data_IF_991242856839
#
_entry.id   IF_991242856839
#
_cell.length_a   1.000
_cell.length_b   1.000
_cell.length_c   1.000
_cell.angle_alpha   90.00
_cell.angle_beta   90.00
_cell.angle_gamma   90.00
#
_symmetry.space_group_name_H-M   'P 1'
#
loop_
_entity.id
_entity.type
_entity.pdbx_description
1 polymer ?
#
# COMPACT_ATOMS: atom_id res chain seq x y z
N UNK A 1 14.29 -10.14 1.08
CA UNK A 1 13.91 -9.59 1.55
C UNK A 1 13.57 -8.14 1.38
N UNK A 2 12.46 -7.50 1.98
CA UNK A 2 12.03 -6.33 1.86
C UNK A 2 12.66 -5.80 2.86
N UNK A 3 13.08 -3.98 2.51
CA UNK A 3 12.70 -3.43 3.79
C UNK A 3 11.28 -2.71 4.39
N UNK A 4 10.95 -2.54 3.50
CA UNK A 4 9.49 -2.30 3.57
C UNK A 4 8.13 -2.85 3.32
N UNK A 5 7.24 -3.67 4.14
CA UNK A 5 6.31 -4.00 3.63
C UNK A 5 4.99 -3.30 4.08
N UNK A 6 3.90 -3.15 3.33
CA UNK A 6 3.10 -2.06 2.78
C UNK A 6 1.94 -2.91 2.58
N UNK A 7 1.11 -3.02 3.48
CA UNK A 7 -0.35 -3.27 3.68
C UNK A 7 -1.11 -2.84 3.93
N UNK A 8 -1.85 -2.89 2.48
CA UNK A 8 -2.92 -2.09 1.70
C UNK A 8 -2.36 -1.28 0.42
N UNK A 9 -2.87 -1.22 -0.50
CA UNK A 9 -2.99 -0.47 -1.90
C UNK A 9 -3.44 0.61 -1.95
N UNK A 10 -4.26 1.76 -1.17
CA UNK A 10 -4.86 2.91 -1.13
C UNK A 10 -3.79 3.37 -1.26
N UNK A 11 -4.73 5.14 -1.18
CA UNK A 11 -3.56 6.28 -1.18
C UNK A 11 -2.53 6.13 -0.27
N UNK A 12 -2.53 6.08 1.42
CA UNK A 12 -1.61 5.99 2.15
C UNK A 12 -0.59 4.73 1.86
N UNK A 13 -1.12 3.74 1.32
CA UNK A 13 -0.10 2.72 1.03
C UNK A 13 1.22 3.36 -0.18
N UNK A 14 0.57 3.85 -1.61
CA UNK A 14 1.11 3.84 -2.27
C UNK A 14 1.76 5.07 -2.17
N UNK A 15 1.31 5.97 -1.27
CA UNK A 15 2.36 7.35 -1.11
C UNK A 15 3.42 6.85 -0.05
N UNK A 16 3.31 6.00 0.57
CA UNK A 16 4.14 5.26 1.60
C UNK A 16 5.34 4.34 0.74
N UNK A 17 5.23 3.91 -0.09
CA UNK A 17 5.79 3.20 -1.16
C UNK A 17 6.74 3.89 -2.09
N UNK A 18 6.08 5.58 -2.54
CA UNK A 18 6.67 6.29 -2.96
C UNK A 18 7.86 6.80 -2.71
N UNK A 19 7.77 6.84 -1.04
CA UNK A 19 8.74 7.69 0.04
C UNK A 19 10.10 6.77 0.08
N UNK A 20 9.42 5.44 0.47
CA UNK A 20 10.34 4.81 0.78
C UNK A 20 11.34 4.34 -0.66
N UNK A 21 10.92 4.06 -1.62
CA UNK A 21 11.64 3.94 -3.00
C UNK A 21 12.85 4.82 -3.21
N UNK A 22 11.99 6.27 -3.00
CA UNK A 22 12.56 7.42 -2.90
C UNK A 22 13.72 6.90 -2.40
N UNK A 23 14.36 6.92 -0.90
CA UNK A 23 14.91 6.38 0.54
C UNK A 23 15.42 5.61 -0.01
N UNK A 24 15.34 4.67 -1.39
CA UNK A 24 16.06 3.99 -1.55
C UNK A 24 15.85 2.53 -0.23
N UNK A 25 14.89 2.58 -0.19
CA UNK A 25 14.40 1.15 0.65
C UNK A 25 13.83 0.27 -0.48
N UNK A 26 14.09 -1.02 -0.30
CA UNK A 26 13.20 -2.30 -1.16
C UNK A 26 11.90 -2.20 -0.50
N UNK A 27 10.23 -2.05 -1.20
CA UNK A 27 9.65 -1.87 -0.75
C UNK A 27 8.24 -2.83 -1.85
N UNK A 28 7.22 -3.38 -0.55
CA UNK A 28 6.35 -3.98 -1.62
C UNK A 28 5.00 -3.46 -0.69
N UNK A 29 3.93 -3.73 -1.74
CA UNK A 29 2.45 -3.22 -1.64
C UNK A 29 1.71 -4.23 -1.82
N UNK A 30 0.87 -5.05 -0.30
CA UNK A 30 0.41 -5.55 -0.73
C UNK A 30 -1.31 -5.47 -0.73
N UNK A 31 -2.06 -5.92 -1.46
CA UNK A 31 -3.39 -5.58 -1.37
C UNK A 31 -4.61 -6.35 -1.43
N UNK A 32 -4.99 -6.77 -0.47
CA UNK A 32 -6.10 -7.57 -0.49
C UNK A 32 -7.55 -7.63 -1.54
N UNK A 33 -7.69 -6.53 -1.95
CA UNK A 33 -9.16 -5.85 -2.66
C UNK A 33 -8.75 -5.36 -4.06
N UNK A 34 -8.74 -3.74 -4.26
CA UNK A 34 -8.64 -2.84 -4.93
C UNK A 34 -7.21 -2.31 -5.06
N UNK A 35 -6.33 -1.74 -5.44
CA UNK A 35 -5.61 -0.60 -5.44
C UNK A 35 -5.92 0.35 -5.55
N UNK A 36 -5.65 1.69 -4.93
CA UNK A 36 -6.02 2.74 -4.63
C UNK A 36 -7.06 3.09 -3.76
N UNK A 37 -7.97 1.67 -3.09
CA UNK A 37 -8.72 1.87 -2.19
C UNK A 37 -10.51 2.51 -2.60
N UNK A 38 -10.77 3.10 -1.57
CA UNK A 38 -12.22 3.92 -1.77
C UNK A 38 -11.79 5.19 -2.56
N UNK A 39 -10.95 5.48 -3.01
CA UNK A 39 -10.66 7.02 -4.01
C UNK A 39 -11.16 6.34 -5.14
N UNK A 40 -11.15 5.11 -5.37
CA UNK A 40 -10.96 5.02 -6.70
C UNK A 40 -12.66 5.25 -7.42
N UNK A 41 -13.74 5.08 -6.00
CA UNK A 41 -14.88 4.85 -6.36
C UNK A 41 -15.15 6.55 -6.32
N UNK A 42 -14.33 7.10 -6.03
CA UNK A 42 -14.78 8.98 -6.22
C UNK A 42 -14.72 9.22 -7.94
N UNK A 43 -16.15 9.95 -8.03
CA UNK A 43 -15.87 10.74 -9.45
C UNK A 43 -14.56 11.57 -9.72
N UNK A 44 -14.31 12.76 -8.64
CA UNK A 44 -13.50 13.78 -8.54
C UNK A 44 -12.62 13.63 -7.20
N UNK A 45 -11.46 14.12 -7.55
CA UNK A 45 -10.50 14.38 -6.07
C UNK A 45 -10.30 16.04 -6.54
N UNK A 46 -10.61 16.92 -5.80
CA UNK A 46 -10.42 18.32 -6.02
C UNK A 46 -9.68 18.52 -4.72
N UNK A 47 -9.57 18.04 -3.71
CA UNK A 47 -8.94 18.69 -2.54
C UNK A 47 -7.81 18.23 -1.82
N UNK A 48 -7.19 17.27 -2.91
CA UNK A 48 -5.92 17.24 -2.80
C UNK A 48 -4.70 18.09 -3.16
N UNK A 49 -3.71 18.15 -2.29
CA UNK A 49 -3.15 19.17 -3.40
C UNK A 49 -1.94 18.77 -4.08
N UNK A 50 -1.99 19.86 -5.07
CA UNK A 50 -1.16 19.53 -6.34
C UNK A 50 -2.59 19.21 -7.26
N UNK A 51 -3.36 18.49 -6.72
CA UNK A 51 -4.42 17.92 -7.80
C UNK A 51 -5.59 19.26 -8.57
N UNK A 52 -5.79 19.60 -9.14
CA UNK A 52 -7.00 20.09 -9.39
C UNK A 52 -8.16 19.33 -9.52
N UNK A 53 -8.56 18.95 -10.28
CA UNK A 53 -9.66 17.94 -10.64
C UNK A 53 -9.35 16.31 -11.65
N UNK A 54 -9.55 15.39 -10.94
CA UNK A 54 -9.62 14.00 -11.82
C UNK A 54 -10.06 13.32 -11.02
N UNK A 55 -10.85 12.16 -11.93
CA UNK A 55 -11.42 11.16 -11.36
C UNK A 55 -10.43 10.17 -10.63
N UNK A 56 -10.85 9.65 -9.04
CA UNK A 56 -10.60 8.92 -8.27
C UNK A 56 -9.69 7.79 -8.55
N UNK A 57 -9.91 7.22 -10.31
CA UNK A 57 -8.99 6.30 -10.68
C UNK A 57 -7.99 6.69 -11.19
N UNK A 58 -8.06 7.58 -11.89
CA UNK A 58 -6.86 8.51 -12.62
C UNK A 58 -5.77 8.58 -11.41
N UNK A 59 -6.07 9.41 -10.08
CA UNK A 59 -4.94 9.61 -8.98
C UNK A 59 -4.79 8.34 -8.41
N UNK A 60 -5.42 6.95 -8.35
CA UNK A 60 -4.68 5.93 -8.32
C UNK A 60 -3.66 5.49 -9.05
N UNK A 61 -4.42 5.33 -10.52
CA UNK A 61 -3.39 4.65 -11.47
C UNK A 61 -2.08 5.91 -11.29
N UNK A 62 -2.15 7.22 -11.50
CA UNK A 62 -0.79 7.84 -10.79
C UNK A 62 0.22 7.40 -10.13
N UNK A 63 -0.78 7.33 -9.05
CA UNK A 63 0.07 6.82 -7.93
C UNK A 63 0.42 5.73 -7.66
N UNK A 64 -0.25 4.51 -8.27
CA UNK A 64 0.80 3.34 -8.31
C UNK A 64 1.47 3.60 -9.79
N UNK A 65 1.61 4.40 -10.92
CA UNK A 65 2.49 4.39 -11.46
C UNK A 65 3.82 4.67 -11.31
N UNK A 66 3.56 5.56 -10.31
CA UNK A 66 4.37 6.50 -9.72
C UNK A 66 5.39 5.35 -8.97
N UNK A 67 4.59 4.65 -7.94
CA UNK A 67 5.39 3.62 -6.80
C UNK A 67 6.24 2.76 -8.19
N UNK A 68 5.72 2.15 -8.82
CA UNK A 68 6.10 1.14 -10.05
C UNK A 68 7.51 1.59 -10.39
N UNK A 69 7.03 2.92 -11.04
CA UNK A 69 8.35 3.16 -11.62
C UNK A 69 9.56 3.41 -10.79
N UNK A 70 9.36 3.83 -9.46
CA UNK A 70 10.17 3.85 -9.10
C UNK A 70 11.14 2.41 -7.82
N UNK A 71 10.09 1.48 -8.49
CA UNK A 71 10.92 0.50 -8.47
C UNK A 71 10.09 -0.90 -7.15
N UNK A 72 9.22 0.05 -6.88
CA UNK A 72 8.24 -0.79 -5.52
C UNK A 72 7.32 -2.09 -6.43
N UNK A 73 7.65 -2.87 -5.31
CA UNK A 73 7.09 -4.04 -5.95
C UNK A 73 5.35 -4.46 -5.55
N UNK A 74 4.54 -4.62 -6.12
CA UNK A 74 3.26 -5.19 -5.86
C UNK A 74 2.39 -6.53 -5.98
N UNK A 75 1.63 -6.98 -5.05
CA UNK A 75 1.07 -8.28 -5.21
C UNK A 75 -0.63 -8.07 -4.32
N UNK A 76 -0.83 -8.59 -5.39
CA UNK A 76 -2.41 -9.02 -5.03
C UNK A 76 -2.73 -10.21 -3.79
N UNK A 77 -2.62 -10.07 -2.74
CA UNK A 77 -3.01 -11.08 -1.60
C UNK A 77 -3.65 -10.69 -0.69
N UNK A 78 -4.29 -11.64 0.29
CA UNK A 78 -5.06 -11.55 1.13
C UNK A 78 -4.15 -11.49 2.56
N UNK A 79 -4.10 -10.31 3.37
CA UNK A 79 -3.00 -11.12 4.46
C UNK A 79 -3.79 -11.81 5.58
N UNK A 80 -2.93 -12.49 5.83
CA UNK A 80 -3.79 -13.17 7.06
C UNK A 80 -3.29 -13.25 8.08
N UNK A 81 -2.46 -12.45 8.20
CA UNK A 81 -1.54 -11.90 9.47
C UNK A 81 -0.09 -11.48 9.83
N UNK A 82 0.56 -11.32 10.51
CA UNK A 82 2.08 -10.15 10.90
C UNK A 82 2.38 -11.61 12.12
N UNK A 83 3.65 -12.42 11.41
CA UNK A 83 4.66 -12.73 12.53
C UNK A 83 5.93 -12.02 13.28
N UNK A 84 6.01 -11.88 14.29
CA UNK A 84 6.99 -10.61 14.90
C UNK A 84 8.51 -11.61 15.03
N UNK A 85 9.24 -11.81 14.02
CA UNK A 85 10.32 -12.36 14.76
C UNK A 85 11.76 -11.43 14.93
N UNK A 86 11.54 -10.65 15.93
CA UNK A 86 12.60 -9.90 16.24
C UNK A 86 12.76 -8.69 15.09
N UNK A 87 14.13 -8.88 14.52
CA UNK A 87 14.56 -7.79 13.36
C UNK A 87 13.62 -7.88 11.79
N UNK A 88 12.86 -8.84 11.84
CA UNK A 88 12.04 -9.54 10.95
C UNK A 88 10.82 -9.33 11.42
N UNK A 89 10.25 -9.35 10.19
CA UNK A 89 8.39 -8.95 10.35
C UNK A 89 7.68 -9.52 9.09
N UNK A 90 7.07 -10.86 9.03
CA UNK A 90 6.57 -11.30 8.04
C UNK A 90 5.12 -11.19 8.15
N UNK A 91 5.24 -11.08 6.51
CA UNK A 91 3.63 -10.96 6.20
C UNK A 91 2.86 -12.28 5.79
N UNK A 92 2.19 -12.17 6.57
CA UNK A 92 1.44 -14.09 6.17
C UNK A 92 0.10 -14.04 5.26
N UNK A 93 0.85 -14.85 3.82
CA UNK A 93 -0.87 -14.48 3.33
C UNK A 93 -1.07 -16.47 2.49
N UNK A 94 -2.00 -16.49 2.30
CA UNK A 94 -2.58 -17.99 2.44
C UNK A 94 -1.22 -18.48 1.29
N UNK A 95 -0.79 -18.22 0.23
CA UNK A 95 0.21 -18.65 -0.82
C UNK A 95 1.64 -18.87 0.05
N UNK A 96 1.91 -17.15 0.53
CA UNK A 96 3.15 -17.20 0.46
C UNK A 96 3.61 -16.31 1.77
N UNK A 97 4.90 -16.16 1.90
CA UNK A 97 5.21 -15.42 3.12
C UNK A 97 6.17 -14.08 2.62
N UNK A 98 6.17 -12.96 3.49
CA UNK A 98 6.98 -11.87 2.61
C UNK A 98 8.08 -11.56 3.85
N UNK A 99 9.05 -12.06 4.35
CA UNK A 99 10.10 -11.04 5.16
C UNK A 99 10.32 -9.79 5.04
N UNK A 100 10.16 -8.90 5.89
CA UNK A 100 9.90 -7.22 5.88
C UNK A 100 11.03 -7.10 7.02
N UNK A 101 11.78 -5.56 7.50
CA UNK A 101 12.49 -5.07 8.05
C UNK A 101 11.72 -4.34 8.55
N UNK A 102 10.37 -3.77 8.26
CA UNK A 102 9.41 -3.18 9.04
C UNK A 102 8.03 -3.00 8.13
N UNK A 103 6.98 -2.58 9.24
CA UNK A 103 5.51 -3.17 8.18
C UNK A 103 4.94 -1.86 8.40
N UNK A 104 4.12 -1.40 7.58
CA UNK A 104 3.39 0.09 7.20
C UNK A 104 1.75 -0.34 7.08
N UNK A 105 1.02 -0.46 7.96
CA UNK A 105 -0.12 -0.39 8.21
C UNK A 105 -0.86 0.54 7.19
N UNK A 106 -1.71 0.49 6.52
CA UNK A 106 -2.09 1.40 5.78
C UNK A 106 -3.51 0.82 5.01
N UNK A 107 -3.98 -0.21 5.58
CA UNK A 107 -5.37 -0.47 5.71
C UNK A 107 -6.42 0.75 5.32
N UNK A 108 -7.26 0.41 4.88
CA UNK A 108 -8.21 1.34 4.77
C UNK A 108 -9.06 1.39 5.89
N UNK A 109 -10.55 2.07 5.62
CA UNK A 109 -11.15 3.00 6.89
C UNK A 109 -11.58 1.73 7.53
N UNK A 110 -12.27 0.84 6.81
CA UNK A 110 -12.99 -0.38 7.52
C UNK A 110 -12.35 -1.17 8.44
N UNK A 111 -11.27 -1.14 8.83
CA UNK A 111 -10.82 -1.75 9.66
C UNK A 111 -11.08 -0.87 10.73
N UNK A 112 -10.91 0.62 10.83
CA UNK A 112 -11.26 1.27 11.61
C UNK A 112 -12.75 0.60 12.76
N UNK A 113 -13.91 0.48 11.72
CA UNK A 113 -15.16 -0.22 12.21
C UNK A 113 -15.00 -1.70 12.93
N UNK A 114 -14.26 -2.50 12.78
CA UNK A 114 -14.14 -3.49 12.73
C UNK A 114 -13.02 -4.10 14.10
N UNK A 115 -11.94 -2.37 13.96
CA UNK A 115 -11.53 -2.79 15.51
C UNK A 115 -11.58 -2.45 16.71
N UNK A 116 -12.45 -2.44 16.54
CA UNK A 116 -12.39 -2.26 17.48
C UNK A 116 -12.71 -2.95 17.77
#
# INVERSE_FOLDING_TARGET
MYDIGIIGGGTAGMTAAIYGQRAGKRTIIIEGGTFGGQITSSPNVENYPGITSVSGSEFSMNLLDQAMKLGAETQMAQVTGIRDEGEVKVIVTPEKEYPCRSIVLATGRSEEHTSE
#
